data_IF_324581494029
#
_entry.id   IF_324581494029
#
_cell.length_a   1.000
_cell.length_b   1.000
_cell.length_c   1.000
_cell.angle_alpha   90.00
_cell.angle_beta   90.00
_cell.angle_gamma   90.00
#
_symmetry.space_group_name_H-M   'P 1'
#
loop_
_entity.id
_entity.type
_entity.pdbx_description
1 polymer ?
#
# COMPACT_ATOMS: atom_id res chain seq x y z
N UNK A 1 1.98 -21.00 -23.98
CA UNK A 1 2.52 -19.92 -24.19
C UNK A 1 1.60 -17.93 -23.23
N UNK A 2 0.35 -18.44 -23.96
CA UNK A 2 -0.84 -17.72 -23.57
C UNK A 2 -1.37 -17.72 -22.37
N UNK A 3 -1.32 -18.80 -21.61
CA UNK A 3 -1.96 -18.62 -20.04
C UNK A 3 -0.76 -18.44 -19.19
N UNK A 4 0.63 -18.71 -19.13
CA UNK A 4 1.52 -17.94 -18.72
C UNK A 4 1.02 -16.86 -18.71
N UNK A 5 0.83 -15.93 -20.11
CA UNK A 5 0.91 -14.40 -19.83
C UNK A 5 -0.45 -13.42 -19.25
N UNK A 6 -1.41 -14.84 -19.57
CA UNK A 6 -2.81 -14.07 -18.18
C UNK A 6 -2.86 -14.35 -16.89
N UNK A 7 -1.77 -14.95 -16.90
CA UNK A 7 -1.65 -15.44 -15.00
C UNK A 7 -0.55 -13.95 -14.52
N UNK A 8 0.64 -13.64 -15.46
CA UNK A 8 1.60 -12.68 -15.16
C UNK A 8 0.59 -11.02 -14.83
N UNK A 9 -0.29 -11.22 -15.77
CA UNK A 9 -1.00 -9.84 -16.27
C UNK A 9 -1.92 -9.98 -14.81
N UNK A 10 -2.73 -11.07 -14.23
CA UNK A 10 -3.30 -10.93 -12.89
C UNK A 10 -2.96 -10.67 -12.05
N UNK A 11 -1.79 -11.31 -11.48
CA UNK A 11 -0.45 -11.33 -10.40
C UNK A 11 -0.19 -9.83 -10.71
N UNK A 12 0.37 -9.14 -11.72
CA UNK A 12 0.31 -7.55 -11.74
C UNK A 12 -0.97 -6.86 -11.05
N UNK A 13 -2.07 -7.25 -11.66
CA UNK A 13 -3.02 -6.37 -11.06
C UNK A 13 -3.47 -6.47 -9.43
N UNK A 14 -2.99 -7.61 -9.00
CA UNK A 14 -3.19 -7.75 -7.71
C UNK A 14 -1.88 -7.43 -7.02
N UNK A 15 -1.38 -7.18 -7.13
CA UNK A 15 0.29 -6.36 -6.58
C UNK A 15 -0.11 -4.86 -6.85
N UNK A 16 -0.79 -4.42 -7.89
CA UNK A 16 -0.90 -3.06 -8.03
C UNK A 16 -1.65 -2.73 -6.83
N UNK A 17 -3.14 -3.26 -6.49
CA UNK A 17 -4.16 -2.86 -5.63
C UNK A 17 -4.15 -3.03 -4.50
N UNK A 18 -2.87 -4.30 -3.90
CA UNK A 18 -3.42 -4.65 -2.53
C UNK A 18 -3.22 -4.06 -1.28
N UNK A 19 -2.31 -2.43 -1.91
CA UNK A 19 -1.77 -2.00 -0.39
C UNK A 19 -3.45 -0.72 -0.34
N UNK A 20 -4.02 -0.84 -1.55
CA UNK A 20 -5.39 0.42 -1.54
C UNK A 20 -6.51 -0.77 -1.05
N UNK A 21 -6.35 -1.84 -1.48
CA UNK A 21 -7.50 -2.55 -0.81
C UNK A 21 -7.50 -3.15 0.73
N UNK A 22 -5.81 -3.10 1.03
CA UNK A 22 -5.74 -3.60 2.27
C UNK A 22 -6.01 -2.15 2.93
N UNK A 23 -5.79 -0.93 3.21
CA UNK A 23 -5.69 0.12 3.78
C UNK A 23 -7.56 0.71 3.85
N UNK A 24 -8.21 0.20 2.70
CA UNK A 24 -9.62 0.06 2.57
C UNK A 24 -9.93 -0.50 3.35
N UNK A 25 -9.58 -1.59 3.85
CA UNK A 25 -10.48 -2.35 4.44
C UNK A 25 -10.35 -2.32 6.09
N UNK A 26 -9.00 -1.67 6.42
CA UNK A 26 -8.71 -1.51 7.66
C UNK A 26 -9.52 -0.10 8.20
N UNK A 27 -9.64 0.73 7.07
CA UNK A 27 -10.36 1.93 6.91
C UNK A 27 -11.90 2.14 7.94
N UNK A 28 -12.17 1.02 6.84
CA UNK A 28 -13.71 0.04 7.20
C UNK A 28 -13.84 -0.19 8.32
N UNK A 29 -13.37 -1.23 8.80
CA UNK A 29 -13.38 -2.11 10.44
C UNK A 29 -13.14 -1.17 11.46
N UNK A 30 -12.58 -0.23 11.14
CA UNK A 30 -12.13 0.90 12.25
C UNK A 30 -13.15 2.14 12.07
N UNK A 31 -14.16 2.50 11.20
CA UNK A 31 -15.06 3.25 11.70
C UNK A 31 -15.97 2.47 11.56
N UNK A 32 -16.82 1.54 11.14
CA UNK A 32 -17.83 0.50 11.50
C UNK A 32 -17.97 0.28 12.86
N UNK A 33 -17.17 -0.40 13.11
CA UNK A 33 -17.42 -0.91 14.79
C UNK A 33 -17.60 -0.03 15.60
N UNK A 34 -17.17 1.56 15.69
CA UNK A 34 -17.21 2.85 16.63
C UNK A 34 -18.60 2.43 17.48
N UNK A 35 -19.73 1.97 16.59
CA UNK A 35 -21.06 2.07 17.17
C UNK A 35 -21.15 0.99 18.50
N UNK A 36 -20.81 -0.15 18.76
CA UNK A 36 -20.73 -1.57 19.44
C UNK A 36 -19.98 -2.16 20.46
N UNK A 37 -18.85 -1.59 20.44
CA UNK A 37 -17.83 -1.80 21.61
C UNK A 37 -17.28 -1.14 22.76
N UNK A 38 -17.08 -1.58 24.13
CA UNK A 38 -16.99 -0.31 24.90
C UNK A 38 -15.53 -0.66 25.50
N UNK A 39 -14.79 -0.98 24.73
CA UNK A 39 -12.52 -0.73 25.44
C UNK A 39 -12.06 -0.57 24.21
N UNK A 40 -11.97 -1.03 22.98
CA UNK A 40 -10.90 -1.22 22.50
C UNK A 40 -11.30 0.32 21.09
N UNK A 41 -10.35 1.56 21.49
CA UNK A 41 -10.44 2.93 20.72
C UNK A 41 -10.22 2.02 19.66
N UNK A 42 -11.33 2.00 18.12
CA UNK A 42 -10.79 1.41 17.27
C UNK A 42 -10.27 2.78 15.98
N UNK A 43 -10.30 3.70 16.53
CA UNK A 43 -9.75 5.39 15.93
C UNK A 43 -8.29 5.23 16.39
N UNK A 44 -7.50 4.60 17.51
CA UNK A 44 -6.21 4.23 17.50
C UNK A 44 -5.63 2.92 17.10
N UNK A 45 -6.59 1.81 16.26
CA UNK A 45 -5.66 1.07 15.53
C UNK A 45 -6.25 1.86 14.33
N UNK A 46 -6.90 2.68 13.50
CA UNK A 46 -6.82 3.53 12.79
C UNK A 46 -5.43 4.56 12.55
N UNK A 47 -5.38 5.15 13.78
CA UNK A 47 -4.14 5.89 13.65
C UNK A 47 -2.96 4.96 13.78
N UNK A 48 -2.82 4.18 14.38
CA UNK A 48 -1.44 2.98 14.03
C UNK A 48 -1.08 2.39 12.66
N UNK A 49 -2.23 2.41 12.33
CA UNK A 49 -2.11 1.85 10.57
C UNK A 49 -1.78 2.79 9.96
N UNK A 50 -2.08 4.16 9.95
CA UNK A 50 -1.83 5.17 9.51
C UNK A 50 -0.22 5.17 9.35
N UNK A 51 0.36 5.41 10.71
CA UNK A 51 1.49 5.35 11.15
C UNK A 51 2.69 4.27 10.42
N UNK A 52 2.31 3.17 11.08
CA UNK A 52 2.96 1.96 10.60
C UNK A 52 2.62 1.00 9.65
N UNK A 53 1.31 0.54 9.19
CA UNK A 53 1.06 -0.29 8.98
C UNK A 53 0.65 -0.11 7.19
N UNK A 54 0.64 1.31 7.02
CA UNK A 54 0.65 1.66 5.37
C UNK A 54 1.63 2.11 5.09
N UNK A 55 2.69 2.44 5.79
CA UNK A 55 4.19 2.76 4.59
C UNK A 55 4.51 1.44 4.91
N UNK A 56 4.75 0.30 5.88
CA UNK A 56 4.72 -0.77 5.68
C UNK A 56 4.66 -1.59 4.47
N UNK A 57 2.93 -1.20 4.00
CA UNK A 57 2.52 -2.07 3.00
C UNK A 57 2.92 -1.43 1.62
N UNK A 58 2.93 0.06 1.60
CA UNK A 58 3.73 0.49 0.40
C UNK A 58 5.21 0.28 -0.11
N UNK A 59 5.83 -0.35 1.26
CA UNK A 59 7.45 -1.03 1.27
C UNK A 59 6.86 -2.39 1.01
N UNK A 60 6.50 -3.11 1.34
CA UNK A 60 6.51 -4.61 0.43
C UNK A 60 5.72 -3.92 -1.20
N UNK A 61 5.19 -3.59 -1.20
CA UNK A 61 3.95 -3.01 -2.70
C UNK A 61 5.62 -2.46 -3.77
N UNK A 62 6.47 -1.69 -3.17
CA UNK A 62 7.95 -1.67 -3.80
C UNK A 62 8.70 -2.39 -3.85
N UNK A 63 9.40 -3.75 -2.59
CA UNK A 63 9.83 -4.68 -3.21
C UNK A 63 9.44 -5.80 -3.66
N UNK A 64 8.02 -5.83 -4.15
CA UNK A 64 7.10 -6.99 -5.11
C UNK A 64 7.39 -6.30 -6.38
N UNK A 65 7.16 -5.12 -6.48
CA UNK A 65 7.24 -4.22 -7.69
C UNK A 65 8.66 -5.02 -8.50
N UNK A 66 10.06 -4.34 -7.75
CA UNK A 66 10.58 -4.52 -8.32
C UNK A 66 11.46 -6.32 -8.72
N UNK A 67 11.08 -6.94 -7.43
CA UNK A 67 10.79 -8.89 -7.85
C UNK A 67 10.45 -9.07 -8.86
N UNK A 68 9.26 -8.52 -9.39
CA UNK A 68 8.17 -9.11 -10.60
C UNK A 68 8.58 -8.44 -12.04
N UNK A 69 9.10 -7.23 -12.04
CA UNK A 69 9.72 -6.38 -13.03
C UNK A 69 8.35 -5.87 -13.23
N UNK A 70 7.28 -5.28 -12.20
CA UNK A 70 6.31 -4.42 -12.34
C UNK A 70 6.54 -2.87 -12.62
N UNK A 71 5.78 -2.04 -13.45
CA UNK A 71 5.85 -0.75 -13.49
C UNK A 71 5.42 -0.20 -11.66
N UNK A 72 6.70 0.16 -10.70
CA UNK A 72 6.59 0.96 -9.66
C UNK A 72 5.77 2.12 -9.82
N UNK A 73 5.84 2.98 -10.52
CA UNK A 73 5.24 4.20 -10.55
C UNK A 73 3.64 3.98 -10.75
N UNK A 74 3.16 2.92 -11.80
CA UNK A 74 2.14 2.50 -11.69
C UNK A 74 1.34 2.20 -10.75
N UNK A 75 2.27 1.35 -9.96
CA UNK A 75 1.51 0.66 -8.38
C UNK A 75 1.18 1.64 -7.83
N UNK A 76 2.63 2.24 -7.22
CA UNK A 76 2.89 3.24 -6.29
C UNK A 76 1.39 4.28 -6.38
N UNK A 77 1.36 4.75 -8.02
CA UNK A 77 0.32 5.53 -8.07
C UNK A 77 -1.28 5.11 -7.98
N UNK A 78 -1.62 4.14 -8.32
CA UNK A 78 -2.88 3.26 -7.82
C UNK A 78 -2.76 3.31 -6.28
N UNK A 79 -1.85 2.54 -5.46
CA UNK A 79 -2.46 2.81 -3.69
C UNK A 79 -2.51 4.21 -3.42
N UNK A 80 -1.53 5.47 -4.44
CA UNK A 80 -1.69 6.47 -3.85
C UNK A 80 -3.06 7.32 -4.12
N UNK A 81 -4.26 7.27 -5.19
CA UNK A 81 -5.18 7.35 -5.63
C UNK A 81 -5.89 6.35 -4.36
N UNK A 82 -6.00 5.24 -4.01
CA UNK A 82 -6.93 4.56 -2.98
C UNK A 82 -6.66 5.29 -1.89
N UNK A 83 -5.40 6.01 -1.33
CA UNK A 83 -5.29 6.67 -0.21
C UNK A 83 -6.17 7.89 -0.28
N UNK A 84 -5.73 8.48 -1.42
CA UNK A 84 -6.46 9.84 -1.46
C UNK A 84 -8.16 9.59 -1.00
N UNK A 85 -8.80 8.54 -1.58
CA UNK A 85 -10.15 8.08 -1.65
C UNK A 85 -10.63 8.57 -0.03
N UNK A 86 -9.44 7.34 0.74
CA UNK A 86 -9.48 7.19 2.01
C UNK A 86 -9.58 8.67 2.67
N UNK A 87 -8.48 9.19 2.33
CA UNK A 87 -8.42 10.67 3.28
C UNK A 87 -9.98 11.65 2.47
N UNK A 88 -10.46 11.79 1.58
CA UNK A 88 -11.49 12.30 1.62
C UNK A 88 -12.85 11.86 2.56
N UNK A 89 -12.89 10.55 2.86
CA UNK A 89 -13.90 9.91 3.35
C UNK A 89 -13.59 9.62 4.38
N UNK A 90 -12.44 9.47 5.23
CA UNK A 90 -12.37 9.01 6.59
C UNK A 90 -11.38 10.16 7.55
N UNK A 91 -10.57 10.76 7.08
CA UNK A 91 -9.68 12.10 7.22
C UNK A 91 -9.65 13.29 7.13
N UNK A 92 -8.77 13.89 7.09
CA UNK A 92 -9.18 15.49 7.14
C UNK A 92 -7.63 15.92 6.56
N UNK A 93 -7.46 17.33 6.29
CA UNK A 93 -6.46 17.97 5.30
C UNK A 93 -5.25 17.82 5.62
N UNK A 94 -5.02 17.43 7.23
CA UNK A 94 -3.17 17.25 7.81
C UNK A 94 -3.15 16.08 7.19
N UNK A 95 -3.77 15.01 6.99
CA UNK A 95 -3.06 13.60 6.65
C UNK A 95 -2.91 13.88 4.95
N UNK A 96 -2.62 14.86 4.25
CA UNK A 96 -1.72 15.23 2.85
C UNK A 96 -0.37 14.40 3.54
N UNK A 97 0.39 14.71 4.64
CA UNK A 97 1.77 14.89 4.69
C UNK A 97 2.35 13.45 4.81
N UNK A 98 1.30 12.18 4.79
CA UNK A 98 1.21 10.97 5.00
C UNK A 98 1.51 10.37 3.44
N UNK A 99 0.74 11.20 2.11
CA UNK A 99 1.51 10.79 0.85
C UNK A 99 2.57 10.49 0.26
N UNK A 100 3.76 11.74 1.25
CA UNK A 100 4.83 11.82 1.02
C UNK A 100 5.45 10.76 2.14
N UNK A 101 5.59 10.23 3.10
CA UNK A 101 5.96 9.31 3.50
C UNK A 101 5.46 8.03 2.95
N UNK A 102 4.86 7.69 2.33
CA UNK A 102 3.93 6.67 1.89
C UNK A 102 4.67 5.97 0.51
N UNK A 103 5.03 7.32 -0.61
CA UNK A 103 6.04 7.64 -1.42
C UNK A 103 7.34 7.38 -0.92
N UNK A 104 7.89 7.54 0.17
CA UNK A 104 9.55 7.61 0.12
C UNK A 104 9.57 6.17 0.55
N UNK A 105 8.44 5.22 1.57
CA UNK A 105 8.90 4.15 1.75
C UNK A 105 8.64 2.93 0.71
N UNK A 106 7.55 3.11 -0.35
CA UNK A 106 7.51 2.41 -1.74
C UNK A 106 8.52 2.85 -2.72
N UNK A 107 9.18 3.82 -2.77
CA UNK A 107 10.45 3.80 -4.09
C UNK A 107 11.40 3.25 -3.14
N UNK A 108 12.03 3.29 -1.79
CA UNK A 108 12.98 2.70 -0.90
C UNK A 108 12.84 1.04 -1.09
N UNK A 109 11.69 0.43 -1.13
CA UNK A 109 11.47 -0.68 -1.13
C UNK A 109 11.89 -1.44 -2.72
N UNK A 110 11.27 -0.45 -3.23
CA UNK A 110 11.50 -0.95 -5.28
C UNK A 110 13.30 -0.57 -5.02
N UNK A 111 13.69 0.51 -5.02
CA UNK A 111 15.29 0.61 -4.97
C UNK A 111 16.32 -0.50 -4.13
N UNK A 112 15.74 -0.55 -2.82
CA UNK A 112 16.76 -1.30 -2.05
C UNK A 112 16.90 -2.86 -2.86
N UNK A 113 15.62 -3.45 -3.34
CA UNK A 113 15.46 -4.77 -3.64
C UNK A 113 16.71 -4.61 -5.47
N UNK A 114 15.79 -3.49 -6.46
CA UNK A 114 16.53 -3.26 -7.18
C UNK A 114 18.54 -3.49 -7.35
N UNK A 115 18.71 -2.55 -6.21
CA UNK A 115 20.20 -3.34 -5.89
C UNK A 115 20.30 -4.11 -4.99
N UNK A 116 19.66 -4.80 -4.43
CA UNK A 116 20.41 -6.46 -4.28
C UNK A 116 20.25 -7.39 -5.44
N UNK A 117 19.32 -6.80 -5.99
CA UNK A 117 19.01 -8.18 -7.17
C UNK A 117 20.15 -8.43 -8.66
N UNK A 118 20.79 -6.44 -8.28
CA UNK A 118 21.53 -6.30 -9.54
C UNK A 118 23.29 -6.85 -9.01
N UNK A 119 22.98 -6.67 -7.33
CA UNK A 119 25.08 -7.35 -7.25
C UNK A 119 24.60 -8.70 -7.09
N UNK A 120 23.67 -9.37 -6.44
CA UNK A 120 23.40 -10.82 -6.46
C UNK A 120 23.51 -11.36 -8.25
N UNK A 121 23.69 -10.92 -8.98
CA UNK A 121 23.62 -11.06 -10.53
C UNK A 121 25.19 -11.12 -10.98
N UNK A 122 25.98 -10.42 -9.99
CA UNK A 122 27.48 -10.26 -10.41
C UNK A 122 28.03 -11.16 -9.68
#
# INVERSE_FOLDING_TARGET
>A
MKERGIFMRKVSVIITLFPALFMNIIAIVSFSNMSNFNSIDFKGIFILSLILLFPLLFLIQGIICARYNINAFISLGASILGFIILMLVYLNDSAVIYIFTYLIFGIMGYLITKICRKLSKK
#
